data_IF_346247805067
#
_entry.id   IF_346247805067
#
_cell.length_a   1.000
_cell.length_b   1.000
_cell.length_c   1.000
_cell.angle_alpha   90.00
_cell.angle_beta   90.00
_cell.angle_gamma   90.00
#
_symmetry.space_group_name_H-M   'P 1'
#
loop_
_entity.id
_entity.type
_entity.pdbx_description
1 polymer ?
#
# COMPACT_ATOMS: atom_id res chain seq x y z
N UNK A 1 -11.67 4.69 -13.24
CA UNK A 1 -12.54 5.50 -12.80
C UNK A 1 -13.79 5.90 -12.48
N UNK A 2 -14.46 4.66 -12.98
CA UNK A 2 -16.06 4.19 -12.45
C UNK A 2 -16.05 4.29 -11.14
N UNK A 3 -14.82 3.50 -10.43
CA UNK A 3 -14.85 3.49 -9.09
C UNK A 3 -14.60 4.65 -7.87
N UNK A 4 -14.12 5.26 -8.49
CA UNK A 4 -13.52 6.35 -7.40
C UNK A 4 -15.33 7.43 -7.58
N UNK A 5 -15.92 7.77 -8.62
CA UNK A 5 -17.04 8.50 -8.68
C UNK A 5 -18.47 7.49 -7.98
N UNK A 6 -18.73 6.29 -8.10
CA UNK A 6 -18.99 5.59 -6.97
C UNK A 6 -19.12 5.98 -5.61
N UNK A 7 -17.89 5.85 -5.14
CA UNK A 7 -17.16 6.17 -3.93
C UNK A 7 -17.61 7.91 -3.74
N UNK A 8 -17.85 8.85 -4.34
CA UNK A 8 -18.10 10.58 -4.36
C UNK A 8 -19.58 10.01 -3.96
N UNK A 9 -20.34 9.09 -5.41
CA UNK A 9 -21.80 9.48 -4.78
C UNK A 9 -22.14 8.38 -3.97
N UNK A 10 -21.63 7.69 -3.34
CA UNK A 10 -22.23 7.00 -1.75
C UNK A 10 -21.37 7.72 -0.65
N UNK A 11 -21.00 8.84 -0.66
CA UNK A 11 -20.57 9.95 0.19
C UNK A 11 -19.55 8.99 1.51
N UNK A 12 -19.18 7.97 0.60
CA UNK A 12 -17.71 7.12 2.05
C UNK A 12 -16.65 7.70 2.26
N UNK A 13 -16.62 8.50 0.69
CA UNK A 13 -15.22 9.34 0.64
C UNK A 13 -15.11 10.97 1.60
N UNK A 14 -15.95 11.19 2.59
CA UNK A 14 -16.40 12.33 3.40
C UNK A 14 -16.77 11.56 4.59
N UNK A 15 -17.89 10.55 4.67
CA UNK A 15 -17.78 9.71 6.19
C UNK A 15 -16.50 9.38 6.84
N UNK A 16 -15.54 8.81 6.25
CA UNK A 16 -14.42 8.01 6.72
C UNK A 16 -13.19 8.92 7.21
N UNK A 17 -13.35 9.88 6.93
CA UNK A 17 -12.93 10.95 7.47
C UNK A 17 -13.28 11.33 9.21
N UNK A 18 -14.81 11.55 8.83
CA UNK A 18 -15.32 11.58 10.48
C UNK A 18 -14.99 10.31 10.95
N UNK A 19 -15.58 9.28 11.11
CA UNK A 19 -15.43 8.13 11.79
C UNK A 19 -14.01 8.16 12.34
N UNK A 20 -12.87 8.31 11.36
CA UNK A 20 -11.14 8.18 11.88
C UNK A 20 -10.69 9.29 12.59
N UNK A 21 -11.49 10.63 12.66
CA UNK A 21 -11.45 11.56 13.81
C UNK A 21 -12.32 11.28 14.95
N UNK A 22 -13.48 10.92 14.79
CA UNK A 22 -14.20 10.06 15.89
C UNK A 22 -13.72 9.11 16.34
N UNK A 23 -12.94 8.28 16.10
CA UNK A 23 -11.89 6.59 16.19
C UNK A 23 -10.39 7.40 17.49
N UNK A 24 -10.52 8.58 16.81
CA UNK A 24 -8.82 9.70 17.19
C UNK A 24 -7.97 8.32 16.68
N UNK A 25 -8.06 7.78 15.53
CA UNK A 25 -7.02 7.33 14.71
C UNK A 25 -5.48 7.56 14.02
N UNK A 26 -4.50 7.42 14.99
CA UNK A 26 -3.58 8.26 13.92
C UNK A 26 -3.41 8.10 12.46
N UNK A 27 -3.62 9.50 11.88
CA UNK A 27 -4.02 9.22 10.34
C UNK A 27 -2.60 8.97 9.33
N UNK A 28 -1.51 9.22 9.90
CA UNK A 28 -0.10 8.08 9.74
C UNK A 28 -0.69 6.88 9.37
N UNK A 29 -1.48 5.72 10.79
CA UNK A 29 -1.39 4.49 10.18
C UNK A 29 -2.31 4.26 9.17
N UNK A 30 -3.29 4.64 9.25
CA UNK A 30 -4.07 4.70 8.10
C UNK A 30 -3.69 4.70 6.51
N UNK A 31 -2.63 5.49 6.20
CA UNK A 31 -1.75 6.13 5.17
C UNK A 31 -0.92 4.80 5.04
N UNK A 32 -0.47 4.48 6.11
CA UNK A 32 0.36 3.33 5.86
C UNK A 32 -0.69 1.74 5.72
N UNK A 33 -1.34 1.27 6.63
CA UNK A 33 -1.97 0.30 6.45
C UNK A 33 -3.12 0.12 5.19
N UNK A 34 -3.64 0.83 5.05
CA UNK A 34 -4.70 0.42 3.79
C UNK A 34 -4.06 0.15 2.49
N UNK A 35 -3.32 1.06 2.19
CA UNK A 35 -2.28 0.73 1.09
C UNK A 35 -1.62 -0.17 0.74
N UNK A 36 -0.58 -0.90 2.09
CA UNK A 36 0.01 -2.12 2.49
C UNK A 36 -1.21 -3.35 1.81
N UNK A 37 -2.21 -3.02 2.76
CA UNK A 37 -3.03 -4.32 2.86
C UNK A 37 -3.87 -4.31 1.38
N UNK A 38 -4.31 -3.05 0.86
CA UNK A 38 -4.89 -3.69 -0.41
C UNK A 38 -3.82 -4.10 -1.52
N UNK A 39 -2.96 -3.61 -0.99
CA UNK A 39 -1.68 -3.74 -1.78
C UNK A 39 -1.01 -5.43 -2.18
N UNK A 40 -1.19 -6.03 -0.80
CA UNK A 40 -0.78 -7.38 -0.55
C UNK A 40 -2.15 -8.15 -1.07
N UNK A 41 -3.51 -7.85 -1.02
CA UNK A 41 -4.35 -8.88 -1.42
C UNK A 41 -4.38 -8.52 -3.10
N UNK A 42 -3.82 -7.45 -3.60
CA UNK A 42 -4.36 -7.25 -4.98
C UNK A 42 -3.03 -8.07 -5.86
N UNK A 43 -1.94 -7.43 -5.41
CA UNK A 43 -0.17 -7.68 -5.48
C UNK A 43 -0.07 -7.35 -6.97
N UNK A 44 -1.02 -5.86 -7.44
CA UNK A 44 -0.40 -5.18 -8.35
C UNK A 44 -0.67 -3.60 -8.17
N UNK A 45 0.62 -2.73 -8.82
CA UNK A 45 0.43 -1.41 -8.48
C UNK A 45 -0.23 -0.63 -9.17
N UNK A 46 -1.40 -0.87 -9.60
CA UNK A 46 -2.11 0.18 -10.08
C UNK A 46 -3.39 -0.09 -9.35
N UNK A 47 -3.67 -1.36 -9.04
CA UNK A 47 -4.82 -2.08 -7.94
C UNK A 47 -4.75 -0.96 -7.10
N UNK A 48 -3.53 -1.03 -5.99
CA UNK A 48 -3.77 -0.75 -4.66
C UNK A 48 -3.96 0.86 -5.01
N UNK A 49 -3.18 1.67 -5.31
CA UNK A 49 -2.93 2.87 -6.11
C UNK A 49 -4.42 3.33 -6.27
N UNK A 50 -5.44 2.76 -7.51
CA UNK A 50 -6.55 3.56 -7.61
C UNK A 50 -7.88 3.46 -7.11
N UNK A 51 -7.30 2.20 -5.81
CA UNK A 51 -8.46 2.09 -4.88
C UNK A 51 -8.62 3.05 -3.75
N UNK A 52 -6.84 2.98 -2.85
CA UNK A 52 -6.69 3.72 -1.69
C UNK A 52 -6.28 4.97 -1.97
N UNK A 53 -5.87 5.65 -3.29
CA UNK A 53 -5.55 6.86 -3.09
C UNK A 53 -6.92 8.15 -3.32
N UNK A 54 -8.14 7.74 -4.02
CA UNK A 54 -9.28 8.52 -4.24
C UNK A 54 -9.66 8.55 -2.33
N UNK A 55 -9.30 7.41 -1.86
CA UNK A 55 -10.25 7.04 -0.80
C UNK A 55 -9.22 8.34 0.22
N UNK A 56 -8.15 8.03 -0.09
CA UNK A 56 -7.38 8.92 1.15
C UNK A 56 -6.57 10.53 0.80
N UNK A 57 -7.13 10.99 -0.43
CA UNK A 57 -7.37 11.98 -1.19
C UNK A 57 -7.29 13.14 0.42
N UNK A 58 -8.18 13.40 1.26
CA UNK A 58 -8.31 14.25 2.23
C UNK A 58 -7.20 14.63 3.05
N UNK A 59 -7.12 13.34 3.19
CA UNK A 59 -5.48 12.94 4.19
C UNK A 59 -4.02 13.14 3.70
N UNK A 60 -4.17 13.20 2.08
CA UNK A 60 -2.63 12.99 1.35
C UNK A 60 -2.13 14.59 1.34
N UNK A 61 -2.24 15.69 3.03
CA UNK A 61 -2.45 17.25 2.54
C UNK A 61 -0.80 17.55 2.65
N UNK A 62 0.52 16.78 2.04
CA UNK A 62 1.83 16.97 1.70
C UNK A 62 2.56 15.66 0.68
N UNK A 63 3.67 16.27 0.24
CA UNK A 63 4.13 15.34 -0.40
C UNK A 63 5.15 13.91 0.63
N UNK A 64 5.52 14.06 1.73
CA UNK A 64 5.61 12.95 2.56
C UNK A 64 4.82 12.06 2.83
N UNK A 65 3.38 12.43 2.88
CA UNK A 65 2.36 11.64 3.42
C UNK A 65 1.55 10.77 1.97
N UNK A 66 2.11 10.93 0.52
CA UNK A 66 1.64 10.84 -0.45
C UNK A 66 2.77 9.80 -1.05
N UNK A 67 4.16 9.89 -0.64
CA UNK A 67 5.55 9.21 -0.66
C UNK A 67 5.26 7.91 0.20
N UNK A 68 4.94 8.53 1.41
CA UNK A 68 4.31 7.10 2.80
C UNK A 68 3.56 6.14 2.15
N UNK A 69 1.91 6.82 1.60
CA UNK A 69 1.10 5.95 1.18
C UNK A 69 1.73 5.16 0.02
N UNK A 70 2.49 5.16 -1.18
CA UNK A 70 2.80 4.92 -2.44
C UNK A 70 4.03 3.83 -1.69
N UNK A 71 4.90 3.77 -0.71
CA UNK A 71 5.70 3.16 -0.25
C UNK A 71 4.79 1.79 0.55
N UNK A 72 3.99 2.15 1.26
CA UNK A 72 3.07 1.45 2.02
C UNK A 72 2.77 0.49 1.31
N UNK A 73 2.13 0.80 0.00
CA UNK A 73 1.51 0.02 -0.89
C UNK A 73 2.13 -0.83 -1.89
N UNK A 74 3.42 -0.39 -2.18
CA UNK A 74 4.37 -0.95 -2.71
C UNK A 74 4.78 -1.85 -2.28
N UNK A 75 5.35 -1.73 -0.79
CA UNK A 75 5.73 -3.03 0.00
C UNK A 75 4.67 -4.15 0.24
N UNK A 76 3.41 -3.83 0.81
CA UNK A 76 2.32 -4.93 0.83
C UNK A 76 2.73 -5.63 -0.10
N UNK A 77 2.07 -4.70 -1.85
CA UNK A 77 2.33 -5.43 -3.47
C UNK A 77 3.57 -6.33 -3.21
N UNK A 78 4.93 -5.99 -3.11
CA UNK A 78 5.87 -6.92 -2.98
C UNK A 78 6.12 -8.22 -2.12
N UNK A 79 5.17 -8.04 -1.16
CA UNK A 79 5.19 -9.19 0.03
C UNK A 79 4.25 -10.07 -0.28
N UNK A 80 3.04 -9.65 -1.84
CA UNK A 80 1.86 -10.83 -2.02
C UNK A 80 2.41 -11.88 -2.43
N UNK A 81 1.88 -12.79 -2.05
CA UNK A 81 1.73 -14.10 -2.71
C UNK A 81 1.06 -14.13 -4.16
N UNK A 82 0.39 -13.21 -4.22
CA UNK A 82 -0.38 -13.32 -5.65
C UNK A 82 0.55 -12.53 -6.47
N UNK A 83 1.36 -11.90 -6.16
CA UNK A 83 2.37 -11.70 -7.46
C UNK A 83 3.00 -12.20 -8.12
N UNK A 84 2.37 -12.13 -9.64
CA UNK A 84 2.41 -13.16 -10.86
C UNK A 84 3.59 -13.15 -11.14
N UNK A 85 4.67 -11.44 -11.22
CA UNK A 85 5.68 -12.32 -11.38
C UNK A 85 6.78 -12.73 -11.03
N UNK A 86 6.55 -12.75 -9.08
CA UNK A 86 7.23 -13.90 -8.05
C UNK A 86 6.86 -15.44 -8.55
N UNK A 87 5.66 -15.88 -8.36
CA UNK A 87 4.77 -17.21 -9.17
C UNK A 87 5.57 -17.50 -10.40
N UNK A 88 5.33 -17.02 -11.27
CA UNK A 88 6.05 -17.43 -12.44
C UNK A 88 7.22 -17.05 -12.45
N UNK A 89 8.11 -16.62 -12.03
CA UNK A 89 9.76 -16.49 -11.73
C UNK A 89 9.95 -17.94 -11.18
N UNK A 90 9.55 -18.00 -9.82
CA UNK A 90 9.50 -19.36 -9.08
C UNK A 90 9.53 -20.83 -9.94
N UNK A 91 8.10 -20.83 -10.23
CA UNK A 91 7.68 -21.77 -11.35
C UNK A 91 8.77 -21.93 -12.58
N UNK A 92 9.44 -20.95 -13.29
CA UNK A 92 10.39 -21.32 -14.25
C UNK A 92 11.82 -21.58 -14.14
N UNK A 93 12.20 -21.33 -13.11
CA UNK A 93 13.35 -21.61 -12.36
C UNK A 93 13.39 -22.67 -11.38
N UNK A 94 11.96 -23.48 -11.09
CA UNK A 94 11.94 -24.44 -9.88
C UNK A 94 12.28 -24.04 -8.67
N UNK A 95 11.78 -22.92 -8.24
CA UNK A 95 12.55 -22.24 -6.82
C UNK A 95 11.72 -22.57 -5.79
N UNK A 96 12.14 -22.76 -3.93
CA UNK A 96 10.79 -23.22 -3.20
C UNK A 96 10.90 -21.74 -3.25
N UNK A 97 9.54 -21.58 -3.00
CA UNK A 97 8.58 -20.08 -3.07
C UNK A 97 9.18 -19.65 -1.45
N UNK A 98 9.50 -21.00 -0.78
CA UNK A 98 9.86 -20.16 1.00
C UNK A 98 11.25 -19.73 1.02
N UNK A 99 11.96 -20.24 -0.16
CA UNK A 99 13.41 -19.50 0.25
C UNK A 99 13.76 -18.50 -0.19
N UNK A 100 12.86 -17.74 -1.79
CA UNK A 100 12.65 -17.06 -2.47
C UNK A 100 11.90 -15.55 -1.44
N UNK A 101 11.35 -15.94 -0.77
CA UNK A 101 10.77 -15.51 0.25
C UNK A 101 11.42 -14.72 1.65
N UNK A 102 12.25 -15.58 2.28
CA UNK A 102 13.32 -15.72 2.99
C UNK A 102 14.53 -14.50 1.93
N UNK A 103 14.71 -14.60 0.89
CA UNK A 103 15.58 -13.98 0.42
C UNK A 103 15.37 -12.29 0.02
N UNK A 104 14.06 -12.28 -0.34
CA UNK A 104 13.15 -10.91 -0.32
C UNK A 104 13.04 -10.58 0.49
N UNK A 105 12.98 -11.00 1.92
CA UNK A 105 12.42 -10.33 2.56
C UNK A 105 13.16 -9.01 3.44
N UNK A 106 14.96 -9.55 3.61
CA UNK A 106 16.05 -8.48 3.81
C UNK A 106 16.05 -7.60 2.93
N UNK A 107 15.95 -7.25 1.60
CA UNK A 107 15.94 -6.43 0.82
C UNK A 107 14.37 -5.39 0.81
N UNK A 108 13.34 -6.46 1.39
CA UNK A 108 11.86 -5.96 1.13
C UNK A 108 11.96 -4.81 2.35
N UNK A 109 12.62 -5.46 3.67
CA UNK A 109 12.59 -4.63 4.56
C UNK A 109 13.21 -3.21 5.16
N UNK A 110 14.96 -3.80 4.20
CA UNK A 110 15.85 -2.66 4.02
C UNK A 110 15.08 -1.49 3.43
N UNK A 111 14.69 -2.01 2.45
CA UNK A 111 14.40 -0.70 1.78
C UNK A 111 12.10 -0.10 2.35
N UNK A 112 12.27 -0.91 3.26
CA UNK A 112 10.55 -0.07 3.49
C UNK A 112 11.42 0.70 4.79
N UNK A 113 12.15 0.50 5.59
CA UNK A 113 12.82 1.24 6.70
C UNK A 113 14.14 2.08 5.91
N UNK A 114 14.66 2.18 4.93
CA UNK A 114 15.19 3.44 4.15
C UNK A 114 14.14 4.39 3.31
N UNK A 115 13.09 3.69 2.99
CA UNK A 115 11.95 4.96 2.39
C UNK A 115 11.67 5.67 3.86
N UNK A 116 11.46 4.74 4.88
CA UNK A 116 10.83 5.53 6.08
C UNK A 116 11.50 6.70 6.85
N UNK A 117 13.31 6.21 6.78
CA UNK A 117 14.01 7.29 7.27
C UNK A 117 14.19 8.21 6.48
N UNK A 118 14.15 8.33 5.20
CA UNK A 118 14.50 9.29 4.07
C UNK A 118 13.08 10.41 3.90
N UNK A 119 11.39 9.89 3.72
CA UNK A 119 10.28 10.75 4.50
C UNK A 119 10.43 11.60 5.96
N UNK A 120 11.42 10.31 6.75
CA UNK A 120 11.21 11.16 8.27
C UNK A 120 11.91 12.33 7.94
N UNK A 121 13.05 12.52 7.06
CA UNK A 121 14.33 13.21 7.22
C UNK A 121 13.87 14.65 5.99
N UNK A 122 12.86 14.70 5.56
CA UNK A 122 12.22 15.78 4.74
C UNK A 122 11.10 16.45 5.40
#
# INVERSE_FOLDING_TARGET
MYFKKLLEVTGVVEALPRTIIELNLPIILIITLTPFIVGLITGISFAYVGMTFPLLLPFLTGFDKIALAYLSGYMGMLFSPVHLCLIFSAEYYKAELGRVYKVLLVPGVLLFVLGLLYILLL
#
